data_IF_453431914880
#
_entry.id   IF_453431914880
#
_cell.length_a   1.000
_cell.length_b   1.000
_cell.length_c   1.000
_cell.angle_alpha   90.00
_cell.angle_beta   90.00
_cell.angle_gamma   90.00
#
_symmetry.space_group_name_H-M   'P 1'
#
loop_
_entity.id
_entity.type
_entity.pdbx_description
1 polymer ?
#
# COMPACT_ATOMS: atom_id res chain seq x y z
N UNK A 1 -5.41 4.04 13.31
CA UNK A 1 -3.73 4.75 12.39
C UNK A 1 -2.29 4.88 12.22
N UNK A 2 -1.96 3.87 12.63
CA UNK A 2 -0.67 3.20 13.14
C UNK A 2 0.19 2.79 11.51
N UNK A 3 -0.46 2.63 10.51
CA UNK A 3 -0.28 2.24 9.36
C UNK A 3 0.01 3.29 8.71
N UNK A 4 -0.36 4.76 8.85
CA UNK A 4 -0.03 6.12 8.03
C UNK A 4 0.66 6.66 8.86
N UNK A 5 1.01 6.75 10.59
CA UNK A 5 2.38 6.78 11.07
C UNK A 5 3.22 6.15 10.32
N UNK A 6 3.54 5.18 10.29
CA UNK A 6 4.11 4.02 10.37
C UNK A 6 4.62 4.30 8.68
N UNK A 7 3.98 5.12 7.69
CA UNK A 7 3.94 5.52 6.72
C UNK A 7 4.69 6.99 6.37
N UNK A 8 4.57 7.79 7.30
CA UNK A 8 5.15 8.80 7.67
C UNK A 8 6.02 9.36 9.05
N UNK A 9 6.59 7.96 9.02
CA UNK A 9 8.34 8.42 9.91
C UNK A 9 8.83 9.82 9.30
N UNK A 10 9.51 10.74 10.18
CA UNK A 10 10.85 11.75 9.88
C UNK A 10 12.00 11.21 9.08
N UNK A 11 11.83 9.83 9.36
CA UNK A 11 13.25 9.24 8.19
C UNK A 11 12.89 9.58 7.27
N UNK A 12 11.78 9.05 6.42
CA UNK A 12 11.50 8.80 5.21
C UNK A 12 11.22 10.49 4.30
N UNK A 13 11.29 11.64 5.18
CA UNK A 13 11.91 13.06 4.73
C UNK A 13 10.58 13.51 3.34
N UNK A 14 9.49 13.18 3.72
CA UNK A 14 8.24 13.01 3.06
C UNK A 14 8.18 14.50 2.75
N UNK A 15 7.45 14.91 1.45
CA UNK A 15 7.75 16.53 0.94
C UNK A 15 6.17 16.64 1.21
N UNK A 16 5.63 16.09 0.68
CA UNK A 16 4.04 16.39 0.96
C UNK A 16 3.23 16.58 2.57
N UNK A 17 2.81 17.28 2.86
CA UNK A 17 2.44 17.41 4.15
C UNK A 17 1.50 15.97 4.40
N UNK A 18 0.95 16.09 6.08
CA UNK A 18 -0.11 14.72 6.39
C UNK A 18 -1.16 14.72 6.19
N UNK A 19 -2.01 13.94 5.56
CA UNK A 19 -3.43 14.25 5.27
C UNK A 19 -3.93 12.93 6.41
N UNK A 20 -3.42 13.23 7.69
CA UNK A 20 -4.75 12.12 8.25
C UNK A 20 -6.21 11.76 8.24
N UNK A 21 -6.72 13.59 8.16
CA UNK A 21 -8.17 13.87 8.78
C UNK A 21 -8.62 13.14 6.84
N UNK A 22 -8.01 13.78 5.89
CA UNK A 22 -8.85 13.20 4.34
C UNK A 22 -8.87 11.58 4.59
N UNK A 23 -7.63 11.01 4.92
CA UNK A 23 -8.01 9.43 5.07
C UNK A 23 -8.43 8.86 5.72
N UNK A 24 -8.82 9.53 6.68
CA UNK A 24 -10.14 9.32 7.58
C UNK A 24 -11.76 9.45 6.89
N UNK A 25 -11.77 10.55 6.56
CA UNK A 25 -13.15 11.02 5.62
C UNK A 25 -13.23 9.93 4.59
N UNK A 26 -12.25 9.47 3.92
CA UNK A 26 -12.23 8.37 2.80
C UNK A 26 -12.65 6.82 3.29
N UNK A 27 -12.08 6.90 4.39
CA UNK A 27 -11.86 5.25 4.81
C UNK A 27 -13.34 5.03 5.50
N UNK A 28 -13.88 6.30 6.32
CA UNK A 28 -15.18 6.10 6.69
C UNK A 28 -16.57 5.65 5.93
N UNK A 29 -15.85 6.72 4.77
CA UNK A 29 -17.01 6.73 3.48
C UNK A 29 -17.07 5.19 2.93
N UNK A 30 -16.29 4.65 2.43
CA UNK A 30 -15.62 3.53 1.79
C UNK A 30 -17.07 2.55 2.71
N UNK A 31 -16.59 2.61 4.21
CA UNK A 31 -16.75 1.96 4.98
C UNK A 31 -18.46 1.91 5.12
N UNK A 32 -19.22 3.00 4.96
CA UNK A 32 -20.18 2.97 5.11
C UNK A 32 -20.68 2.70 4.19
N UNK A 33 -20.23 2.82 2.98
CA UNK A 33 -21.08 2.38 1.92
C UNK A 33 -20.60 0.89 1.41
N UNK A 34 -19.68 0.37 1.61
CA UNK A 34 -18.65 -0.52 0.87
C UNK A 34 -20.19 -2.11 1.70
N UNK A 35 -20.52 -2.24 3.10
CA UNK A 35 -20.91 -3.28 3.60
C UNK A 35 -22.50 -2.85 2.96
N UNK A 36 -23.09 -2.17 2.08
CA UNK A 36 -24.66 -1.96 1.59
C UNK A 36 -24.22 -3.04 0.20
N UNK A 37 -23.28 -3.13 -0.49
CA UNK A 37 -23.30 -3.57 -1.45
C UNK A 37 -22.30 -4.99 -0.99
N UNK A 38 -22.22 -5.67 0.15
CA UNK A 38 -21.96 -7.10 0.41
C UNK A 38 -20.28 -6.56 0.62
N UNK A 39 -19.99 -5.99 0.12
CA UNK A 39 -18.04 -5.97 0.29
C UNK A 39 -17.61 -5.97 1.70
N UNK A 40 -16.57 -6.68 2.25
CA UNK A 40 -15.77 -6.64 3.25
C UNK A 40 -15.32 -5.06 4.18
N UNK A 41 -15.22 -4.66 5.18
CA UNK A 41 -14.82 -3.52 5.71
C UNK A 41 -13.09 -3.86 5.05
N UNK A 42 -12.95 -2.17 4.98
CA UNK A 42 -11.56 -1.80 4.45
C UNK A 42 -10.98 -1.27 5.60
N UNK A 43 -9.60 -2.36 5.87
CA UNK A 43 -9.14 -1.07 6.91
C UNK A 43 -7.53 -1.04 6.32
N UNK A 44 -6.50 -0.25 7.15
CA UNK A 44 -5.67 -0.03 6.75
C UNK A 44 -4.56 -1.14 7.24
N UNK A 45 -4.05 -1.18 6.24
CA UNK A 45 -2.88 -2.42 6.24
C UNK A 45 -1.59 -2.27 6.55
N UNK A 46 -1.32 -2.50 7.93
CA UNK A 46 -0.20 -2.30 8.69
C UNK A 46 1.32 -2.91 8.20
N UNK A 47 1.56 -4.10 7.55
CA UNK A 47 2.52 -4.45 6.33
C UNK A 47 2.86 -3.46 5.24
N UNK A 48 1.72 -3.48 4.96
CA UNK A 48 1.35 -3.86 2.88
C UNK A 48 2.06 -1.73 2.82
N UNK A 49 1.22 -1.00 3.81
CA UNK A 49 1.31 0.07 3.41
C UNK A 49 3.21 0.89 3.83
N UNK A 50 3.71 0.27 4.56
CA UNK A 50 4.97 0.65 5.02
C UNK A 50 6.14 0.30 3.63
N UNK A 51 5.52 -1.21 3.42
CA UNK A 51 6.01 -1.80 2.30
C UNK A 51 6.07 -1.20 1.18
N UNK A 52 5.01 -0.25 0.68
CA UNK A 52 4.97 -0.23 -0.54
C UNK A 52 5.51 1.19 -0.24
N UNK A 53 5.80 2.38 0.72
CA UNK A 53 6.54 3.49 1.20
C UNK A 53 7.86 2.74 0.72
N UNK A 54 8.64 1.93 1.35
CA UNK A 54 10.15 1.57 1.01
C UNK A 54 9.85 1.11 -0.18
N UNK A 55 9.51 0.62 -1.12
CA UNK A 55 9.46 0.17 -2.49
C UNK A 55 9.54 1.47 -3.42
N UNK A 56 9.41 2.61 -2.94
CA UNK A 56 9.12 4.23 -3.56
C UNK A 56 10.32 4.88 -3.25
N UNK A 57 11.04 4.27 -2.47
CA UNK A 57 12.42 5.24 -1.91
C UNK A 57 13.28 4.63 -2.68
N UNK A 58 13.84 6.24 -3.03
CA UNK A 58 15.02 6.74 -3.95
C UNK A 58 16.10 6.60 -3.59
N UNK A 59 17.11 5.15 -4.12
CA UNK A 59 18.73 4.86 -3.51
C UNK A 59 19.24 6.67 -3.30
N UNK A 60 19.60 6.03 -2.26
CA UNK A 60 20.79 7.77 -1.89
C UNK A 60 21.76 7.72 -2.73
N UNK A 61 22.11 9.02 -3.75
CA UNK A 61 23.09 9.25 -4.46
C UNK A 61 24.48 9.23 -3.87
N UNK A 62 24.05 9.45 -2.47
CA UNK A 62 25.63 9.47 -1.22
C UNK A 62 25.42 8.64 -0.05
N UNK A 63 26.25 8.52 0.66
CA UNK A 63 26.30 7.28 1.80
C UNK A 63 26.03 8.23 2.75
N UNK A 64 24.86 8.25 3.15
CA UNK A 64 24.52 8.68 4.61
C UNK A 64 23.42 10.10 4.02
N UNK A 65 23.11 10.49 3.02
CA UNK A 65 21.90 11.42 2.31
C UNK A 65 20.59 10.42 2.95
N UNK A 66 19.54 11.49 3.29
CA UNK A 66 18.42 10.74 3.87
C UNK A 66 17.58 10.25 2.38
N UNK A 67 17.17 9.35 2.59
CA UNK A 67 16.25 8.51 1.81
C UNK A 67 15.11 9.44 1.35
N UNK A 68 14.84 9.86 -0.08
CA UNK A 68 13.77 10.79 -0.81
C UNK A 68 12.80 9.50 -1.19
N UNK A 69 11.62 9.42 -0.57
CA UNK A 69 10.27 8.80 -1.18
C UNK A 69 10.09 9.59 -2.48
N UNK A 70 9.51 8.72 -3.47
CA UNK A 70 8.71 9.31 -4.63
C UNK A 70 7.41 9.11 -4.40
N UNK A 71 6.98 10.29 -3.87
CA UNK A 71 5.65 10.62 -3.73
C UNK A 71 4.91 11.00 -5.22
N UNK A 72 3.76 9.61 -5.74
CA UNK A 72 3.26 9.20 -6.65
C UNK A 72 1.99 8.88 -6.51
N UNK A 73 1.09 9.33 -7.26
CA UNK A 73 -0.38 9.18 -7.20
C UNK A 73 -0.91 8.10 -8.13
N UNK A 74 -0.37 7.59 -9.16
CA UNK A 74 -0.20 7.20 -10.39
C UNK A 74 0.11 5.13 -9.92
N UNK A 75 1.22 5.31 -9.00
CA UNK A 75 1.30 3.78 -8.61
C UNK A 75 0.62 3.23 -8.12
N UNK A 76 0.20 3.67 -6.99
CA UNK A 76 -0.90 3.22 -5.99
C UNK A 76 -2.37 2.92 -7.17
N UNK A 77 -2.76 3.63 -7.62
CA UNK A 77 -4.06 3.69 -8.78
C UNK A 77 -3.80 2.77 -10.07
N UNK A 78 -2.42 2.45 -10.42
CA UNK A 78 -2.06 1.78 -11.32
C UNK A 78 -1.88 0.26 -10.57
N UNK A 79 -1.83 -0.27 -9.24
CA UNK A 79 -1.85 -1.11 -8.45
C UNK A 79 -3.13 -1.62 -8.22
N UNK A 80 -4.07 -0.63 -8.02
CA UNK A 80 -5.37 -1.25 -7.66
C UNK A 80 -6.20 -1.47 -8.70
N UNK A 81 -5.47 -0.93 -10.05
CA UNK A 81 -6.46 -1.27 -11.22
C UNK A 81 -6.10 -2.73 -11.76
N UNK A 82 -4.70 -2.80 -11.49
CA UNK A 82 -3.77 -4.47 -11.82
C UNK A 82 -4.24 -5.58 -10.86
N UNK A 83 -4.33 -4.89 -9.95
CA UNK A 83 -5.56 -6.12 -8.71
C UNK A 83 -7.02 -6.46 -9.71
N UNK A 84 -7.35 -5.48 -10.06
CA UNK A 84 -8.86 -6.16 -10.59
C UNK A 84 -8.44 -7.14 -12.39
N UNK A 85 -7.48 -6.86 -12.24
CA UNK A 85 -7.23 -8.06 -13.63
C UNK A 85 -7.46 -9.06 -13.17
N UNK A 86 -6.66 -9.77 -12.64
CA UNK A 86 -6.94 -11.45 -12.40
C UNK A 86 -8.39 -11.98 -12.32
N UNK A 87 -8.99 -11.19 -11.57
CA UNK A 87 -10.80 -11.20 -11.70
C UNK A 87 -11.26 -11.75 -13.19
N UNK A 88 -10.74 -11.02 -13.69
CA UNK A 88 -11.13 -11.48 -15.47
C UNK A 88 -11.06 -12.82 -16.03
N UNK A 89 -9.76 -13.12 -15.70
CA UNK A 89 -9.15 -14.69 -15.56
C UNK A 89 -8.51 -15.55 -14.69
N UNK A 90 -9.79 -16.26 -13.97
CA UNK A 90 -8.83 -16.32 -12.47
C UNK A 90 -8.29 -18.05 -12.74
N UNK A 91 -8.07 -18.67 -14.07
CA UNK A 91 -7.18 -20.08 -14.38
C UNK A 91 -5.67 -19.18 -13.61
N UNK A 92 -5.34 -18.08 -14.31
CA UNK A 92 -3.78 -17.30 -13.94
C UNK A 92 -3.86 -17.52 -12.77
N UNK A 93 -4.76 -17.10 -11.74
CA UNK A 93 -4.14 -17.18 -9.93
C UNK A 93 -4.04 -18.60 -9.85
N UNK A 94 -4.43 -19.70 -10.51
CA UNK A 94 -3.83 -21.15 -10.11
C UNK A 94 -2.78 -21.73 -10.81
N UNK A 95 -1.69 -20.94 -11.46
CA UNK A 95 -0.51 -21.17 -11.93
C UNK A 95 0.56 -20.53 -10.82
N UNK A 96 -0.19 -19.75 -9.95
CA UNK A 96 0.87 -19.51 -9.35
C UNK A 96 1.10 -19.99 -7.50
N UNK A 97 2.45 -20.89 -7.41
CA UNK A 97 2.57 -21.70 -6.44
C UNK A 97 2.47 -21.51 -5.08
N UNK A 98 1.47 -21.62 -3.87
CA UNK A 98 1.33 -21.20 -2.59
C UNK A 98 2.95 -21.33 -2.22
N UNK A 99 3.59 -22.16 -2.80
CA UNK A 99 5.26 -22.29 -1.90
C UNK A 99 5.58 -20.62 -2.03
N UNK A 100 5.69 -19.85 -3.25
CA UNK A 100 5.85 -18.44 -3.62
C UNK A 100 5.20 -17.59 -2.78
N UNK A 101 4.52 -18.02 -2.85
CA UNK A 101 3.42 -16.76 -1.51
C UNK A 101 3.57 -17.30 -0.19
N UNK A 102 3.51 -18.36 0.06
CA UNK A 102 4.24 -18.37 1.62
C UNK A 102 6.06 -18.19 1.83
N UNK A 103 6.72 -17.83 0.75
CA UNK A 103 8.36 -17.28 0.50
C UNK A 103 8.10 -15.61 0.85
N UNK A 104 7.61 -14.95 -0.39
CA UNK A 104 7.18 -14.13 -0.02
C UNK A 104 6.46 -13.32 1.35
N UNK A 105 5.36 -14.00 1.96
CA UNK A 105 5.02 -13.63 3.37
C UNK A 105 6.04 -13.65 4.27
N UNK A 106 6.90 -14.89 4.02
CA UNK A 106 8.17 -14.74 5.15
C UNK A 106 9.29 -13.45 4.99
N UNK A 107 9.27 -13.06 3.81
CA UNK A 107 9.98 -11.81 3.70
C UNK A 107 9.81 -10.58 3.84
N UNK A 108 8.21 -10.73 3.96
CA UNK A 108 7.32 -9.35 4.25
C UNK A 108 7.23 -9.24 6.01
N UNK A 109 6.90 -10.47 6.37
CA UNK A 109 6.64 -10.61 7.57
C UNK A 109 8.07 -10.49 8.59
#
# INVERSE_FOLDING_TARGET
NISSLLCQLPEYNLQHGHYYHSSFLWMGLFNAVGPLFGLPFVTGSLPHSPQFVRALTLAPDKPGAPPVVAENRVAPLLMYAMLGLPLLAPDVLGLIPRAAINGVLIYVG
#
